data_IF_555602794714
#
_entry.id   IF_555602794714
#
_cell.length_a   1.000
_cell.length_b   1.000
_cell.length_c   1.000
_cell.angle_alpha   90.00
_cell.angle_beta   90.00
_cell.angle_gamma   90.00
#
_symmetry.space_group_name_H-M   'P 1'
#
loop_
_entity.id
_entity.type
_entity.pdbx_description
1 polymer ?
#
# COMPACT_ATOMS: atom_id res chain seq x y z
N UNK A 1 -33.39 -110.08 -28.19
CA UNK A 1 -34.03 -109.57 -26.76
C UNK A 1 -32.94 -108.01 -26.99
N UNK A 2 -34.25 -107.57 -27.11
CA UNK A 2 -34.06 -105.64 -27.47
C UNK A 2 -34.15 -105.07 -26.35
N UNK A 3 -32.96 -104.15 -25.66
CA UNK A 3 -33.31 -103.89 -25.04
C UNK A 3 -33.13 -101.98 -25.23
N UNK A 4 -34.32 -100.82 -25.12
CA UNK A 4 -34.63 -99.99 -25.59
C UNK A 4 -34.25 -99.10 -24.31
N UNK A 5 -33.46 -97.81 -24.53
CA UNK A 5 -33.50 -97.31 -22.92
C UNK A 5 -33.69 -95.28 -23.42
N UNK A 6 -34.68 -95.28 -22.72
CA UNK A 6 -34.90 -93.95 -22.60
C UNK A 6 -34.09 -92.86 -22.94
N UNK A 7 -34.32 -91.72 -23.51
CA UNK A 7 -33.55 -90.67 -23.66
C UNK A 7 -34.16 -89.30 -23.05
N UNK A 8 -33.18 -88.93 -22.25
CA UNK A 8 -34.01 -88.02 -20.97
C UNK A 8 -33.49 -86.61 -21.95
N UNK A 9 -34.57 -85.74 -21.65
CA UNK A 9 -34.44 -84.28 -22.14
C UNK A 9 -33.89 -83.58 -21.67
N UNK A 10 -32.44 -82.70 -21.74
CA UNK A 10 -31.42 -82.22 -20.63
C UNK A 10 -32.52 -80.53 -21.05
N UNK A 11 -33.52 -79.77 -20.36
CA UNK A 11 -33.61 -78.35 -21.01
C UNK A 11 -32.58 -77.57 -20.54
N UNK A 12 -31.78 -76.73 -21.00
CA UNK A 12 -30.90 -75.79 -20.59
C UNK A 12 -31.54 -74.43 -20.70
N UNK A 13 -31.84 -73.63 -19.24
CA UNK A 13 -32.80 -73.01 -19.02
C UNK A 13 -31.56 -71.95 -19.31
N UNK A 14 -31.26 -70.74 -20.52
CA UNK A 14 -31.24 -70.14 -20.35
C UNK A 14 -31.35 -68.73 -19.65
N UNK A 15 -30.51 -68.17 -18.48
CA UNK A 15 -30.48 -67.56 -17.75
C UNK A 15 -29.94 -66.00 -18.10
N UNK A 16 -30.72 -65.48 -18.75
CA UNK A 16 -30.28 -64.16 -19.18
C UNK A 16 -30.04 -63.30 -18.05
N UNK A 17 -29.13 -62.86 -17.29
CA UNK A 17 -28.49 -61.59 -16.56
C UNK A 17 -28.69 -60.11 -17.62
N UNK A 18 -29.54 -59.75 -17.22
CA UNK A 18 -29.63 -58.19 -18.41
C UNK A 18 -28.80 -57.36 -17.08
N UNK A 19 -27.36 -57.23 -17.83
CA UNK A 19 -27.01 -56.20 -16.98
C UNK A 19 -27.04 -54.74 -16.94
N UNK A 20 -27.65 -53.88 -15.96
CA UNK A 20 -27.85 -52.79 -15.93
C UNK A 20 -26.90 -52.10 -16.60
N UNK A 21 -26.11 -51.62 -17.17
CA UNK A 21 -25.40 -50.32 -17.35
C UNK A 21 -25.68 -48.98 -16.82
N UNK A 22 -25.84 -48.69 -15.82
CA UNK A 22 -26.12 -47.87 -14.84
C UNK A 22 -24.67 -46.74 -15.99
N UNK A 23 -25.50 -45.97 -16.98
CA UNK A 23 -24.43 -44.67 -17.18
C UNK A 23 -24.55 -44.15 -15.98
N UNK A 24 -23.31 -44.13 -15.41
CA UNK A 24 -22.54 -42.83 -14.64
C UNK A 24 -22.62 -41.67 -15.42
N UNK A 25 -23.45 -41.01 -15.41
CA UNK A 25 -23.04 -39.56 -15.94
C UNK A 25 -22.38 -38.81 -14.89
N UNK A 26 -20.78 -38.96 -14.70
CA UNK A 26 -19.88 -38.17 -14.12
C UNK A 26 -20.79 -36.54 -14.32
N UNK A 27 -21.24 -36.01 -13.29
CA UNK A 27 -21.64 -35.30 -13.09
C UNK A 27 -20.54 -34.13 -13.32
N UNK A 28 -19.98 -33.80 -14.51
CA UNK A 28 -18.98 -32.79 -14.85
C UNK A 28 -19.16 -31.30 -14.12
N UNK A 29 -18.24 -31.25 -13.28
CA UNK A 29 -18.09 -29.87 -12.10
C UNK A 29 -18.29 -28.57 -13.44
N UNK A 30 -19.20 -27.99 -13.01
CA UNK A 30 -19.46 -26.72 -14.20
C UNK A 30 -17.94 -26.17 -14.29
N UNK A 31 -17.48 -26.00 -15.86
CA UNK A 31 -16.48 -25.27 -15.66
C UNK A 31 -16.21 -23.89 -15.22
N UNK A 32 -14.77 -22.74 -14.47
CA UNK A 32 -14.89 -21.75 -13.96
C UNK A 32 -13.97 -20.91 -14.71
N UNK A 33 -14.30 -19.52 -14.53
CA UNK A 33 -13.12 -18.69 -15.08
C UNK A 33 -12.98 -17.55 -13.83
N UNK A 34 -11.88 -17.70 -13.09
CA UNK A 34 -11.54 -16.60 -12.68
C UNK A 34 -10.84 -15.46 -13.35
N UNK A 35 -11.20 -14.08 -12.72
CA UNK A 35 -10.74 -13.06 -13.43
C UNK A 35 -10.08 -12.37 -12.27
N UNK A 36 -9.33 -11.21 -12.80
CA UNK A 36 -9.07 -9.59 -11.98
C UNK A 36 -9.34 -8.72 -12.46
N UNK A 37 -10.64 -7.92 -12.21
CA UNK A 37 -11.15 -6.31 -11.96
C UNK A 37 -9.99 -6.03 -11.87
N UNK A 38 -9.60 -4.49 -11.70
CA UNK A 38 -9.54 -3.16 -11.64
C UNK A 38 -9.86 -2.10 -11.34
N UNK A 39 -9.58 -1.03 -10.83
CA UNK A 39 -10.23 -0.07 -10.44
C UNK A 39 -9.50 1.10 -10.30
N UNK A 40 -9.23 1.94 -10.34
CA UNK A 40 -8.28 3.34 -10.46
C UNK A 40 -9.48 4.48 -10.36
N UNK A 41 -8.82 5.31 -9.62
CA UNK A 41 -9.66 7.08 -9.49
C UNK A 41 -8.51 7.38 -8.63
N UNK A 42 -8.68 8.86 -8.94
CA UNK A 42 -7.94 10.15 -8.89
C UNK A 42 -8.36 10.58 -7.19
N UNK A 43 -7.77 11.13 -6.97
CA UNK A 43 -7.81 11.85 -5.37
C UNK A 43 -7.19 12.73 -5.20
N UNK A 44 -7.48 13.80 -4.39
CA UNK A 44 -6.46 14.75 -3.30
C UNK A 44 -5.97 14.31 -2.45
N UNK A 45 -4.61 14.45 -2.71
CA UNK A 45 -3.41 14.68 -1.18
C UNK A 45 -4.82 14.83 0.19
N UNK A 46 -5.01 14.04 1.38
CA UNK A 46 -5.56 14.92 2.60
C UNK A 46 -4.99 14.76 3.56
N UNK A 47 -3.29 14.70 3.38
CA UNK A 47 -2.25 15.69 4.33
C UNK A 47 -1.01 14.93 3.51
N UNK A 48 -0.05 15.78 4.27
CA UNK A 48 1.09 15.38 4.12
C UNK A 48 1.94 15.25 5.38
N UNK A 49 3.26 13.79 5.04
CA UNK A 49 3.52 13.70 6.09
C UNK A 49 5.25 14.47 6.16
N UNK A 50 5.57 15.34 6.73
CA UNK A 50 6.74 16.03 6.78
C UNK A 50 8.10 15.27 7.63
N UNK A 51 9.09 14.48 7.51
CA UNK A 51 10.08 14.30 8.31
C UNK A 51 11.21 15.20 8.86
N UNK A 52 11.45 15.68 9.79
CA UNK A 52 12.19 16.53 9.86
C UNK A 52 13.47 16.48 11.06
N UNK A 53 14.61 16.45 10.52
CA UNK A 53 15.86 16.18 11.34
C UNK A 53 16.63 17.60 12.30
N UNK A 54 16.92 16.73 13.38
CA UNK A 54 17.71 18.23 14.55
C UNK A 54 18.95 17.54 14.61
N UNK A 55 20.44 17.43 14.27
CA UNK A 55 21.56 17.20 14.19
C UNK A 55 21.97 17.80 15.24
N UNK A 56 22.61 17.65 16.13
CA UNK A 56 23.91 18.94 17.38
C UNK A 56 24.95 17.33 17.10
N UNK A 57 26.22 17.84 17.19
CA UNK A 57 27.33 17.85 17.55
C UNK A 57 28.27 18.18 19.06
N UNK A 58 28.87 17.57 19.77
CA UNK A 58 29.69 18.29 20.50
C UNK A 58 30.42 17.42 21.31
N UNK A 59 31.37 17.40 22.24
CA UNK A 59 32.64 16.97 22.45
C UNK A 59 32.27 16.32 23.99
N UNK A 60 31.09 16.78 24.59
CA UNK A 60 30.10 16.04 25.43
C UNK A 60 28.67 15.71 24.88
N UNK A 61 28.20 13.99 25.30
CA UNK A 61 27.07 13.95 25.01
C UNK A 61 25.44 14.71 25.76
N UNK A 62 25.63 15.22 27.65
CA UNK A 62 24.92 15.93 28.16
C UNK A 62 24.92 17.54 26.74
N UNK A 63 25.93 17.90 26.44
CA UNK A 63 25.88 19.03 25.86
C UNK A 63 25.16 19.17 24.37
N UNK A 64 25.67 18.04 23.46
CA UNK A 64 25.07 17.78 22.38
C UNK A 64 23.36 17.20 22.66
N UNK A 65 23.16 16.81 23.23
CA UNK A 65 21.81 16.23 24.10
C UNK A 65 20.94 18.07 24.00
N UNK A 66 21.69 18.30 25.48
CA UNK A 66 20.93 19.84 25.53
C UNK A 66 20.85 20.88 24.51
N UNK A 67 21.72 21.04 23.36
CA UNK A 67 21.72 21.66 22.51
C UNK A 67 20.26 20.88 21.33
N UNK A 68 20.50 19.81 21.04
CA UNK A 68 19.15 19.05 20.30
C UNK A 68 18.08 19.78 20.72
N UNK A 69 17.88 19.10 21.87
CA UNK A 69 16.69 19.27 22.57
C UNK A 69 16.12 20.57 22.64
N UNK A 70 17.14 22.04 23.01
CA UNK A 70 16.47 22.86 22.68
C UNK A 70 15.90 23.43 21.51
N UNK A 71 16.64 23.03 20.36
CA UNK A 71 16.74 23.15 18.85
C UNK A 71 15.02 22.23 18.82
N UNK A 72 15.07 21.36 19.19
CA UNK A 72 13.98 20.50 18.93
C UNK A 72 12.64 21.13 19.26
N UNK A 73 12.86 21.70 20.86
CA UNK A 73 11.65 22.24 21.87
C UNK A 73 11.16 24.00 20.98
N UNK A 74 11.79 24.36 20.00
CA UNK A 74 11.87 25.78 19.47
C UNK A 74 11.31 25.31 18.04
N UNK A 75 11.38 24.34 17.41
CA UNK A 75 10.67 23.51 16.30
C UNK A 75 9.66 23.25 16.66
N UNK A 76 8.87 22.12 17.47
CA UNK A 76 7.94 22.01 17.78
C UNK A 76 7.11 23.59 18.44
N UNK A 77 7.75 24.16 18.73
CA UNK A 77 6.85 25.74 18.95
C UNK A 77 6.60 26.06 17.57
N UNK A 78 7.47 26.33 16.90
CA UNK A 78 7.30 27.13 15.55
C UNK A 78 6.33 26.55 14.79
N UNK A 79 6.20 24.96 14.74
CA UNK A 79 5.13 24.69 13.61
C UNK A 79 4.18 24.87 14.65
N UNK A 80 3.93 24.08 15.81
CA UNK A 80 2.86 25.08 16.11
C UNK A 80 2.01 26.63 16.05
N UNK A 81 3.10 27.58 16.11
CA UNK A 81 2.39 28.98 15.79
C UNK A 81 1.84 28.50 14.11
N UNK A 82 2.56 28.17 13.25
CA UNK A 82 1.62 27.68 11.83
C UNK A 82 1.07 26.86 11.48
N UNK A 83 -0.13 26.51 12.67
CA UNK A 83 -1.31 25.73 13.05
C UNK A 83 -0.89 23.82 12.76
N UNK A 84 -0.20 23.76 13.21
CA UNK A 84 0.06 22.28 13.14
C UNK A 84 0.04 21.77 14.56
N UNK A 85 -0.99 21.21 14.76
CA UNK A 85 -1.48 20.81 16.10
C UNK A 85 -0.16 19.31 16.77
N UNK A 86 -0.22 19.90 17.75
CA UNK A 86 0.58 19.25 18.96
C UNK A 86 0.15 17.68 18.29
N UNK A 87 -0.64 17.14 18.40
CA UNK A 87 -1.21 15.89 18.48
C UNK A 87 -0.22 14.94 16.78
N UNK A 88 -0.03 16.16 16.22
CA UNK A 88 0.05 15.93 14.49
C UNK A 88 1.85 15.77 14.60
N UNK A 89 2.64 16.28 15.71
CA UNK A 89 4.25 15.60 15.44
C UNK A 89 4.01 14.84 16.87
N UNK A 90 5.33 14.08 16.06
CA UNK A 90 5.40 12.70 16.83
C UNK A 90 6.96 12.66 16.41
N UNK A 91 7.85 12.25 17.76
CA UNK A 91 8.88 11.94 17.65
C UNK A 91 9.19 10.00 17.29
N UNK A 92 9.91 10.16 15.69
CA UNK A 92 10.31 8.51 15.59
C UNK A 92 11.17 8.34 15.70
N UNK A 93 12.43 8.71 15.88
CA UNK A 93 13.94 8.27 16.37
C UNK A 93 14.65 9.89 16.89
N UNK A 94 15.68 9.10 18.06
CA UNK A 94 16.15 9.64 18.58
C UNK A 94 17.69 8.60 18.93
N UNK A 95 18.81 9.33 17.90
CA UNK A 95 19.86 8.52 18.02
C UNK A 95 21.62 9.46 18.72
N UNK A 96 22.24 8.49 19.52
CA UNK A 96 23.21 9.34 20.19
C UNK A 96 24.17 8.53 19.50
N UNK A 97 25.41 9.44 18.93
CA UNK A 97 26.56 8.16 18.14
C UNK A 97 27.96 8.73 18.52
N UNK A 98 29.19 8.45 18.82
CA UNK A 98 30.82 8.72 18.82
C UNK A 98 30.35 9.08 17.47
N UNK A 99 31.35 10.40 17.36
CA UNK A 99 32.09 10.41 16.40
C UNK A 99 33.68 10.26 16.35
N UNK A 100 34.81 9.86 15.20
CA UNK A 100 35.73 9.62 15.40
C UNK A 100 36.40 10.14 13.96
N UNK A 101 37.54 10.94 14.34
CA UNK A 101 38.72 11.49 13.08
C UNK A 101 39.51 10.58 12.72
N UNK A 102 39.90 10.43 12.21
CA UNK A 102 41.11 9.27 11.51
C UNK A 102 41.92 10.17 11.00
N UNK A 103 43.21 10.25 12.04
CA UNK A 103 44.26 11.27 12.37
C UNK A 103 45.53 9.81 12.29
N UNK A 104 46.40 10.36 11.28
CA UNK A 104 47.58 9.52 11.15
C UNK A 104 47.69 7.65 11.53
N UNK A 105 46.08 7.22 10.43
CA UNK A 105 46.19 5.93 10.72
C UNK A 105 45.15 5.27 12.15
N UNK A 106 44.97 6.09 12.93
CA UNK A 106 44.34 6.13 14.23
C UNK A 106 42.84 6.88 14.25
N UNK A 107 42.26 5.99 15.08
CA UNK A 107 40.59 6.46 15.29
C UNK A 107 40.64 7.79 16.64
N UNK A 108 40.48 8.91 16.91
CA UNK A 108 40.33 9.72 17.52
C UNK A 108 39.10 9.82 17.97
N UNK A 109 38.51 9.91 19.10
CA UNK A 109 36.81 10.55 19.33
C UNK A 109 37.43 11.94 19.79
N UNK A 110 36.05 12.64 18.66
CA UNK A 110 35.75 13.99 18.48
C UNK A 110 34.53 14.12 18.63
N UNK A 111 33.78 13.58 19.84
CA UNK A 111 32.41 14.12 20.23
C UNK A 111 31.89 13.33 20.10
N UNK A 112 30.24 13.50 20.02
CA UNK A 112 29.21 12.68 20.11
C UNK A 112 28.43 13.45 19.37
N UNK A 113 27.24 13.42 17.90
CA UNK A 113 26.32 13.34 17.01
C UNK A 113 25.26 12.97 17.60
N UNK A 114 24.47 14.27 18.30
CA UNK A 114 22.35 13.63 18.85
C UNK A 114 22.26 13.88 17.08
N UNK A 115 21.24 13.00 16.86
CA UNK A 115 20.10 12.97 15.98
C UNK A 115 18.85 12.72 16.37
N UNK A 116 17.55 13.99 16.48
CA UNK A 116 16.66 13.70 17.13
C UNK A 116 15.61 13.85 15.81
N UNK A 117 14.57 12.84 15.17
CA UNK A 117 13.74 13.31 13.93
C UNK A 117 12.05 13.35 14.63
N UNK A 118 11.18 13.89 14.07
CA UNK A 118 10.21 14.08 14.11
C UNK A 118 9.37 14.21 12.94
N UNK A 119 8.31 13.15 12.58
CA UNK A 119 7.23 13.37 11.24
C UNK A 119 6.29 14.25 11.93
N UNK A 120 6.08 14.82 11.39
CA UNK A 120 5.07 15.86 11.12
C UNK A 120 3.92 15.49 10.47
N UNK A 121 2.27 15.80 10.62
CA UNK A 121 1.18 15.90 10.12
C UNK A 121 0.61 17.31 9.14
N UNK A 122 1.08 17.44 8.37
CA UNK A 122 0.31 18.52 8.22
C UNK A 122 -1.28 18.54 7.03
N UNK A 123 -2.22 18.70 7.19
CA UNK A 123 -3.71 18.22 6.64
C UNK A 123 -3.86 19.91 5.91
N UNK A 124 -3.61 20.85 6.31
CA UNK A 124 -3.76 21.83 5.08
C UNK A 124 -2.41 21.55 4.45
N UNK A 125 -2.48 21.37 3.16
CA UNK A 125 -1.83 21.11 2.02
C UNK A 125 -0.68 21.85 1.76
N UNK A 126 -1.69 23.49 1.52
CA UNK A 126 -1.05 24.85 1.35
C UNK A 126 -0.05 25.49 2.32
N UNK A 127 -0.19 25.34 3.49
CA UNK A 127 0.58 25.25 5.03
C UNK A 127 1.77 24.43 4.79
N UNK A 128 2.01 23.93 3.97
CA UNK A 128 3.62 22.82 3.99
C UNK A 128 4.64 23.73 3.89
N UNK A 129 4.63 24.78 2.78
CA UNK A 129 5.59 25.40 2.35
C UNK A 129 5.83 26.45 3.97
N UNK A 130 5.08 27.16 4.37
CA UNK A 130 5.03 27.78 6.14
C UNK A 130 5.41 26.78 7.24
N UNK A 131 5.10 25.69 6.93
CA UNK A 131 5.79 24.49 8.54
C UNK A 131 7.47 24.23 7.96
N UNK A 132 7.84 24.32 6.59
CA UNK A 132 9.37 24.28 6.69
C UNK A 132 9.71 25.29 6.83
N UNK A 133 9.80 26.39 6.48
CA UNK A 133 9.92 27.71 6.61
C UNK A 133 10.61 27.87 8.36
N UNK A 134 9.11 27.66 8.83
CA UNK A 134 9.63 27.37 10.30
C UNK A 134 10.20 26.22 11.05
N UNK A 135 10.22 25.45 10.28
CA UNK A 135 11.41 24.30 10.80
C UNK A 135 12.79 24.82 10.31
N UNK A 136 13.32 24.94 8.99
CA UNK A 136 14.32 26.20 8.64
C UNK A 136 14.82 27.13 9.95
N UNK A 137 13.54 28.27 10.09
CA UNK A 137 14.12 29.18 10.69
C UNK A 137 14.44 28.59 12.27
N UNK A 138 14.14 27.32 12.77
CA UNK A 138 14.28 27.00 14.32
C UNK A 138 15.30 26.37 14.23
N UNK A 139 15.77 25.81 13.11
CA UNK A 139 17.39 24.86 13.17
C UNK A 139 17.07 23.38 13.03
N UNK A 140 16.20 23.36 12.08
CA UNK A 140 15.97 22.09 11.44
C UNK A 140 17.18 21.72 10.57
N UNK A 141 17.91 20.91 10.50
CA UNK A 141 19.19 20.30 9.93
C UNK A 141 19.04 19.65 8.62
N UNK A 142 18.09 18.88 8.78
CA UNK A 142 17.07 17.59 7.58
C UNK A 142 15.90 18.01 7.35
N UNK A 143 15.49 18.16 6.43
CA UNK A 143 14.01 17.42 5.76
C UNK A 143 14.03 16.50 5.13
N UNK A 144 14.21 15.02 5.81
CA UNK A 144 14.62 13.78 5.08
C UNK A 144 13.31 13.35 4.37
N UNK A 145 11.89 13.76 4.28
CA UNK A 145 11.10 13.28 3.34
C UNK A 145 9.81 14.34 3.23
N UNK A 146 9.32 14.21 2.24
CA UNK A 146 7.69 15.13 2.19
C UNK A 146 7.37 14.06 1.87
N UNK A 147 6.19 13.59 2.03
CA UNK A 147 5.19 12.47 1.36
C UNK A 147 3.56 12.87 1.34
N UNK A 148 3.14 13.08 0.10
CA UNK A 148 1.71 13.39 0.38
C UNK A 148 0.93 12.04 0.32
N UNK A 149 -0.11 11.91 1.29
CA UNK A 149 -0.90 10.78 1.41
C UNK A 149 -2.89 11.13 1.83
N UNK A 150 -3.41 10.30 0.97
CA UNK A 150 -4.65 10.32 1.32
C UNK A 150 -5.61 9.21 2.28
N UNK A 151 -6.76 9.81 3.01
CA UNK A 151 -7.30 9.24 3.96
C UNK A 151 -8.72 8.45 2.74
N UNK A 152 -8.79 7.57 2.26
CA UNK A 152 -10.12 6.90 1.09
C UNK A 152 -11.16 7.35 2.08
N UNK A 153 -11.99 7.52 1.61
CA UNK A 153 -13.56 7.86 2.38
C UNK A 153 -14.03 6.28 1.92
N UNK A 154 -14.84 6.22 2.71
CA UNK A 154 -15.69 4.66 2.60
C UNK A 154 -16.64 4.95 1.26
N UNK A 155 -17.15 5.89 1.01
CA UNK A 155 -18.12 6.16 -0.10
C UNK A 155 -16.84 5.99 -1.05
N UNK A 156 -15.56 6.49 -1.61
CA UNK A 156 -14.45 6.09 -2.45
C UNK A 156 -14.15 4.39 -2.64
N UNK A 157 -14.51 3.82 -1.61
CA UNK A 157 -13.78 2.37 -1.50
C UNK A 157 -14.96 1.95 -1.55
N UNK A 158 -16.28 2.08 -1.74
CA UNK A 158 -18.11 1.78 -2.07
C UNK A 158 -17.67 1.75 -4.15
N UNK A 159 -17.11 2.83 -4.04
CA UNK A 159 -17.09 3.19 -5.41
C UNK A 159 -16.38 2.76 -6.79
N UNK A 160 -14.86 2.21 -5.92
CA UNK A 160 -13.72 1.29 -6.32
C UNK A 160 -14.06 -0.08 -6.20
N UNK A 161 -14.78 -0.49 -5.19
CA UNK A 161 -15.57 -1.77 -4.95
C UNK A 161 -16.17 -2.38 -6.13
N UNK A 162 -17.24 -1.50 -6.41
CA UNK A 162 -17.89 -1.39 -7.33
C UNK A 162 -17.10 -1.82 -9.01
N UNK A 163 -16.83 -0.89 -8.98
CA UNK A 163 -15.99 -0.81 -10.33
C UNK A 163 -15.15 -1.81 -10.50
N UNK A 164 -14.31 -2.19 -9.70
CA UNK A 164 -13.35 -3.28 -9.88
C UNK A 164 -14.39 -4.81 -10.07
N UNK A 165 -15.45 -4.36 -9.59
CA UNK A 165 -16.35 -5.71 -9.43
C UNK A 165 -16.73 -5.78 -11.05
N UNK A 166 -17.26 -4.62 -11.50
CA UNK A 166 -17.64 -4.79 -12.74
C UNK A 166 -16.95 -5.45 -13.53
N UNK A 167 -15.67 -4.78 -13.59
CA UNK A 167 -14.34 -4.72 -15.01
C UNK A 167 -14.19 -5.84 -14.59
N UNK A 168 -13.87 -7.33 -13.43
CA UNK A 168 -13.74 -8.79 -13.35
C UNK A 168 -15.06 -8.96 -14.02
N UNK A 169 -16.11 -9.16 -13.99
CA UNK A 169 -17.46 -9.40 -14.99
C UNK A 169 -17.49 -9.38 -16.08
N UNK A 170 -16.77 -7.97 -16.81
CA UNK A 170 -16.81 -7.62 -18.00
C UNK A 170 -15.76 -8.41 -18.44
N UNK A 171 -13.98 -8.50 -17.70
CA UNK A 171 -13.50 -9.60 -18.67
C UNK A 171 -14.09 -11.00 -18.57
N UNK A 172 -14.27 -11.49 -17.67
CA UNK A 172 -15.36 -12.56 -18.04
C UNK A 172 -16.20 -12.83 -19.12
N UNK A 173 -17.39 -12.04 -19.07
CA UNK A 173 -18.22 -12.04 -20.45
C UNK A 173 -17.30 -11.81 -21.71
N UNK A 174 -16.46 -11.10 -21.37
CA UNK A 174 -15.18 -11.65 -22.91
C UNK A 174 -14.70 -12.67 -23.08
N UNK A 175 -14.28 -13.29 -22.34
CA UNK A 175 -13.68 -15.00 -22.62
C UNK A 175 -14.66 -16.01 -22.71
N UNK A 176 -15.84 -15.80 -21.53
CA UNK A 176 -16.93 -16.47 -22.21
C UNK A 176 -17.16 -16.58 -23.44
N UNK A 177 -17.16 -15.35 -23.87
CA UNK A 177 -18.09 -15.23 -25.40
C UNK A 177 -16.94 -15.75 -26.57
N UNK A 178 -16.18 -15.77 -26.22
CA UNK A 178 -14.92 -16.50 -27.26
C UNK A 178 -14.99 -17.80 -26.86
N UNK A 179 -14.89 -18.51 -25.86
CA UNK A 179 -14.91 -19.86 -25.76
C UNK A 179 -16.41 -20.47 -26.12
N UNK A 180 -17.50 -19.65 -26.51
CA UNK A 180 -18.55 -19.95 -26.73
C UNK A 180 -19.65 -20.61 -25.72
N UNK A 181 -19.35 -19.99 -24.70
CA UNK A 181 -20.08 -20.12 -23.35
C UNK A 181 -20.50 -18.78 -23.04
N UNK A 182 -21.27 -18.73 -21.62
CA UNK A 182 -21.96 -17.76 -21.04
C UNK A 182 -21.48 -17.27 -19.56
N UNK A 183 -21.41 -16.20 -18.90
CA UNK A 183 -20.86 -16.27 -17.77
C UNK A 183 -21.94 -16.58 -16.49
N UNK A 184 -21.96 -17.69 -16.01
CA UNK A 184 -23.28 -17.67 -15.06
C UNK A 184 -22.77 -17.10 -13.26
N UNK A 185 -23.40 -17.76 -12.34
CA UNK A 185 -23.67 -16.62 -10.92
C UNK A 185 -22.11 -16.85 -10.31
N UNK A 186 -22.14 -15.66 -9.67
CA UNK A 186 -20.51 -15.69 -8.60
C UNK A 186 -20.20 -16.91 -7.94
N UNK A 187 -19.34 -17.43 -8.34
CA UNK A 187 -18.92 -18.53 -6.65
C UNK A 187 -18.19 -18.61 -5.74
N UNK A 188 -17.07 -17.17 -6.28
CA UNK A 188 -16.42 -16.42 -4.93
C UNK A 188 -16.06 -15.22 -5.45
N UNK A 189 -15.94 -14.08 -4.43
CA UNK A 189 -14.91 -13.05 -4.62
C UNK A 189 -14.36 -12.81 -3.79
N UNK A 190 -12.93 -11.92 -3.61
CA UNK A 190 -12.23 -11.01 -3.10
C UNK A 190 -11.43 -9.98 -2.91
N UNK A 191 -11.95 -9.15 -2.06
CA UNK A 191 -11.59 -7.48 -2.86
C UNK A 191 -9.91 -7.19 -2.20
N UNK A 192 -9.00 -7.14 -2.82
CA UNK A 192 -8.08 -6.56 -2.38
C UNK A 192 -8.19 -5.29 -1.84
N UNK A 193 -7.83 -4.71 -0.38
CA UNK A 193 -7.81 -3.70 -0.12
C UNK A 193 -7.18 -2.88 -0.78
N UNK A 194 -7.69 -1.19 -0.58
CA UNK A 194 -7.55 -0.29 -1.86
C UNK A 194 -5.98 0.23 -1.53
N UNK A 195 -5.00 0.56 -2.41
CA UNK A 195 -3.96 1.15 -2.12
C UNK A 195 -3.77 2.56 -2.88
N UNK A 196 -3.34 3.63 -1.94
CA UNK A 196 -2.50 4.86 -2.24
C UNK A 196 -1.74 4.55 -2.72
N UNK A 197 -1.61 5.31 -4.09
CA UNK A 197 0.07 5.88 -4.56
C UNK A 197 0.85 7.30 -4.22
N UNK A 198 1.51 6.75 -3.21
CA UNK A 198 1.86 8.36 -2.42
C UNK A 198 3.18 9.22 -3.70
N UNK A 199 2.72 10.02 -3.24
CA UNK A 199 3.60 11.24 -4.27
C UNK A 199 5.02 11.06 -3.12
N UNK A 200 6.33 10.99 -3.51
CA UNK A 200 7.53 11.08 -2.49
C UNK A 200 8.18 12.40 -3.01
N UNK A 201 8.24 13.34 -2.60
CA UNK A 201 8.84 15.10 -3.25
C UNK A 201 10.54 14.72 -2.51
N UNK A 202 11.41 14.96 -3.21
CA UNK A 202 12.72 14.95 -2.48
C UNK A 202 12.97 15.74 -2.43
N UNK A 203 12.91 16.87 -0.86
CA UNK A 203 13.43 18.36 -0.69
C UNK A 203 14.31 18.43 -0.57
N UNK A 204 15.12 18.14 -1.02
CA UNK A 204 16.70 18.46 -1.34
C UNK A 204 16.78 19.21 -2.55
N UNK A 205 16.26 18.81 -3.33
CA UNK A 205 15.97 19.57 -4.60
C UNK A 205 15.10 20.85 -4.57
N UNK A 206 14.11 20.92 -3.53
CA UNK A 206 13.30 22.43 -3.54
C UNK A 206 14.75 23.41 -2.48
N UNK A 207 15.50 22.53 -1.91
CA UNK A 207 16.46 23.28 -0.98
C UNK A 207 17.79 23.99 -2.06
N UNK A 208 17.93 23.27 -3.26
CA UNK A 208 18.94 23.77 -3.83
C UNK A 208 18.65 25.35 -4.67
N UNK A 209 17.29 25.20 -5.26
CA UNK A 209 16.41 25.84 -5.93
C UNK A 209 16.79 27.22 -5.02
N UNK A 210 16.20 27.64 -3.45
CA UNK A 210 15.98 28.29 -2.46
C UNK A 210 17.20 29.05 -2.28
N UNK A 211 18.82 28.93 -2.67
CA UNK A 211 19.71 29.91 -2.65
C UNK A 211 19.31 30.83 -3.59
N UNK A 212 18.64 31.41 -4.23
CA UNK A 212 18.58 32.25 -5.54
C UNK A 212 17.07 33.11 -5.20
N UNK A 213 16.37 32.55 -4.11
CA UNK A 213 15.10 33.07 -4.15
C UNK A 213 14.62 34.37 -3.17
N UNK A 214 14.74 35.42 -3.20
CA UNK A 214 13.93 36.68 -2.26
C UNK A 214 13.09 35.97 -1.35
N UNK A 215 13.76 36.05 -0.08
CA UNK A 215 13.13 35.31 1.54
C UNK A 215 11.65 36.16 1.37
N UNK A 216 10.86 36.84 0.66
CA UNK A 216 9.87 36.80 1.11
C UNK A 216 8.31 36.11 0.76
N UNK A 217 8.92 35.01 0.08
CA UNK A 217 7.78 34.08 -0.67
C UNK A 217 7.98 32.98 0.58
N UNK A 218 7.05 32.07 0.62
CA UNK A 218 7.08 30.72 1.44
C UNK A 218 7.46 29.82 0.40
N UNK A 219 8.45 28.53 0.94
CA UNK A 219 8.75 27.18 0.00
C UNK A 219 7.57 26.99 -1.01
N UNK A 220 7.70 26.94 -2.19
CA UNK A 220 6.71 26.62 -3.30
C UNK A 220 6.79 24.90 -2.38
N UNK A 221 5.57 24.15 -2.88
CA UNK A 221 5.22 23.07 -3.10
C UNK A 221 3.76 22.63 -3.51
N UNK A 222 4.15 21.44 -4.25
CA UNK A 222 3.05 21.44 -5.44
C UNK A 222 2.51 19.98 -4.67
N UNK A 223 1.10 19.75 -4.81
CA UNK A 223 0.76 18.68 -4.24
C UNK A 223 0.52 17.04 -5.45
N UNK A 224 0.41 17.82 -6.61
CA UNK A 224 -0.13 16.86 -7.52
C UNK A 224 -1.32 16.25 -7.15
N UNK A 225 -1.88 15.29 -7.99
CA UNK A 225 -3.32 14.39 -7.92
C UNK A 225 -2.68 12.94 -7.53
N UNK A 226 -2.86 12.26 -6.77
CA UNK A 226 -2.76 10.78 -6.16
C UNK A 226 -3.79 10.10 -7.02
N UNK A 227 -3.45 8.63 -7.04
CA UNK A 227 -4.68 7.54 -7.29
C UNK A 227 -4.66 6.62 -5.99
N UNK A 228 -6.18 6.38 -6.12
CA UNK A 228 -6.78 5.04 -5.46
C UNK A 228 -6.66 4.27 -6.20
N UNK A 229 -5.91 2.62 -5.89
CA UNK A 229 -7.01 1.73 -6.82
C UNK A 229 -6.91 0.28 -6.12
N UNK A 230 -8.24 -0.54 -6.34
CA UNK A 230 -8.41 -1.77 -6.41
C UNK A 230 -8.98 -2.75 -6.38
N UNK A 231 -8.18 -4.16 -6.28
CA UNK A 231 -8.46 -5.38 -7.44
C UNK A 231 -9.80 -6.09 -6.70
N UNK A 232 -10.32 -6.75 -7.61
CA UNK A 232 -11.67 -7.59 -6.68
C UNK A 232 -11.35 -8.95 -8.08
N UNK A 233 -10.60 -9.74 -7.37
CA UNK A 233 -10.49 -11.72 -7.54
C UNK A 233 -12.11 -12.54 -7.82
N UNK A 234 -12.31 -12.60 -8.74
CA UNK A 234 -13.90 -13.20 -8.78
C UNK A 234 -13.80 -14.35 -9.56
N UNK A 235 -14.34 -15.43 -9.26
CA UNK A 235 -14.68 -16.54 -9.97
C UNK A 235 -15.93 -16.97 -10.42
N UNK A 236 -15.83 -17.01 -11.35
CA UNK A 236 -17.56 -17.20 -11.98
C UNK A 236 -17.88 -18.81 -12.41
N UNK A 237 -18.72 -19.23 -12.38
CA UNK A 237 -19.02 -20.57 -13.15
C UNK A 237 -19.75 -19.93 -14.82
N UNK A 238 -18.94 -21.29 -15.81
CA UNK A 238 -19.44 -20.88 -16.97
C UNK A 238 -20.73 -21.27 -17.21
N UNK A 239 -21.24 -21.07 -18.42
CA UNK A 239 -22.69 -21.96 -18.50
C UNK A 239 -22.87 -21.89 -20.11
#
# INVERSE_FOLDING_TARGET
>A
MKHSFPLKAFTIGALMTSVALGTMAADMAPGEISVTGQAVRQVAPSYALLNLGVSNKNTSVQAAKAQNDAVMSKLISSLQHVGVSKNNIQTSNITINPNYDYIDGNSKLNGYNVNNTVVVRVYDTSSIGKAIDAAIASGASDINSLTFQTDVSQEIEDQLSASAISDARHQAEVIARALGHTVGPVKSINLGTTRTHTMEVNPRYAMLSLKSVDMSTSTPVENGDMSANKTANVVFYLQ
#
